data_IF_362000311883
#
_entry.id   IF_362000311883
#
_cell.length_a   1.000
_cell.length_b   1.000
_cell.length_c   1.000
_cell.angle_alpha   90.00
_cell.angle_beta   90.00
_cell.angle_gamma   90.00
#
_symmetry.space_group_name_H-M   'P 1'
#
loop_
_entity.id
_entity.type
_entity.pdbx_description
1 polymer ?
#
# COMPACT_ATOMS: atom_id res chain seq x y z
N UNK A 1 -3.90 -7.23 -25.38
CA UNK A 1 -4.38 -5.93 -24.92
C UNK A 1 -3.28 -6.02 -23.69
N UNK A 2 -2.54 -4.97 -23.77
CA UNK A 2 -1.02 -4.79 -22.95
C UNK A 2 -1.49 -3.97 -21.25
N UNK A 3 -3.04 -3.81 -20.85
CA UNK A 3 -3.41 -3.49 -19.69
C UNK A 3 -3.72 -4.78 -19.23
N UNK A 4 -4.83 -5.82 -19.16
CA UNK A 4 -4.56 -6.95 -19.05
C UNK A 4 -3.28 -7.37 -18.80
N UNK A 5 -2.27 -7.23 -19.73
CA UNK A 5 -0.82 -8.01 -18.98
C UNK A 5 -0.55 -7.18 -17.79
N UNK A 6 -0.71 -5.99 -17.54
CA UNK A 6 -0.25 -4.90 -16.56
C UNK A 6 -1.00 -5.16 -15.54
N UNK A 7 -2.72 -5.75 -15.53
CA UNK A 7 -3.37 -5.77 -14.43
C UNK A 7 -3.42 -7.00 -13.58
N UNK A 8 -2.06 -8.55 -14.39
CA UNK A 8 -2.07 -9.37 -13.58
C UNK A 8 -0.57 -9.70 -13.11
N UNK A 9 0.33 -8.99 -13.81
CA UNK A 9 2.05 -9.06 -13.98
C UNK A 9 2.33 -8.91 -12.48
N UNK A 10 1.87 -7.47 -12.15
CA UNK A 10 2.62 -6.55 -11.39
C UNK A 10 2.12 -6.93 -9.99
N UNK A 11 0.79 -7.40 -9.59
CA UNK A 11 0.10 -7.98 -8.52
C UNK A 11 0.57 -9.61 -7.95
N UNK A 12 0.75 -10.06 -9.12
CA UNK A 12 2.06 -10.88 -8.86
C UNK A 12 3.44 -11.45 -8.91
N UNK A 13 4.07 -10.58 -9.72
CA UNK A 13 5.58 -10.26 -8.75
C UNK A 13 5.64 -9.52 -7.38
N UNK A 14 4.32 -8.48 -7.18
CA UNK A 14 4.26 -8.23 -5.69
C UNK A 14 3.96 -9.33 -4.67
N UNK A 15 2.97 -10.37 -5.01
CA UNK A 15 2.97 -11.56 -3.91
C UNK A 15 4.19 -12.70 -3.95
N UNK A 16 5.08 -12.78 -5.16
CA UNK A 16 6.29 -13.31 -5.42
C UNK A 16 6.93 -12.68 -4.46
N UNK A 17 7.40 -11.41 -4.56
CA UNK A 17 8.26 -10.95 -3.93
C UNK A 17 7.97 -10.98 -2.49
N UNK A 18 6.85 -10.61 -1.70
CA UNK A 18 6.46 -10.93 -0.39
C UNK A 18 6.62 -12.61 -0.09
N UNK A 19 6.09 -13.49 -1.09
CA UNK A 19 6.25 -14.57 -0.63
C UNK A 19 8.45 -15.17 -0.18
N UNK A 20 8.85 -14.55 -1.00
CA UNK A 20 10.34 -15.16 -1.29
C UNK A 20 10.98 -14.17 0.69
N UNK A 21 10.43 -12.84 0.68
CA UNK A 21 10.73 -12.22 2.07
C UNK A 21 10.47 -13.23 3.46
N UNK A 22 8.62 -13.80 3.21
CA UNK A 22 8.60 -14.52 4.56
C UNK A 22 9.40 -16.00 4.59
N UNK A 23 9.28 -16.77 3.31
CA UNK A 23 10.56 -17.30 3.52
C UNK A 23 11.32 -17.14 3.29
N UNK A 24 12.28 -16.23 3.42
CA UNK A 24 13.75 -15.87 4.38
C UNK A 24 13.50 -15.61 5.45
N UNK A 25 13.03 -14.85 5.98
CA UNK A 25 12.71 -14.97 7.73
C UNK A 25 12.58 -15.52 7.96
N UNK A 26 11.52 -16.54 7.56
CA UNK A 26 10.84 -17.88 8.61
C UNK A 26 11.73 -19.27 8.49
N UNK A 27 12.78 -19.24 7.58
CA UNK A 27 14.41 -20.03 7.29
C UNK A 27 14.91 -19.21 8.26
N UNK A 28 15.30 -17.82 8.91
CA UNK A 28 16.17 -17.29 9.96
C UNK A 28 15.55 -17.70 10.86
N UNK A 29 14.17 -17.68 11.05
CA UNK A 29 13.56 -17.58 12.68
C UNK A 29 13.22 -16.18 13.02
N UNK A 30 13.28 -15.15 12.15
CA UNK A 30 13.14 -13.99 12.23
C UNK A 30 11.95 -13.21 12.01
N UNK A 31 11.01 -13.91 11.92
CA UNK A 31 9.51 -13.19 11.50
C UNK A 31 8.89 -12.41 12.76
N UNK A 32 8.68 -10.97 12.28
CA UNK A 32 8.02 -10.13 13.39
C UNK A 32 6.90 -9.61 13.20
N UNK A 33 6.52 -8.30 13.62
CA UNK A 33 5.05 -7.55 13.17
C UNK A 33 4.90 -7.42 11.76
N UNK A 34 6.34 -6.68 11.46
CA UNK A 34 6.98 -6.27 9.97
C UNK A 34 6.28 -7.65 8.58
N UNK A 35 6.75 -8.62 9.09
CA UNK A 35 6.14 -9.83 8.07
C UNK A 35 4.89 -9.99 8.19
N UNK A 36 4.57 -9.82 8.96
CA UNK A 36 3.08 -10.34 9.36
C UNK A 36 1.60 -9.02 8.86
N UNK A 37 2.02 -7.96 9.09
CA UNK A 37 1.84 -6.48 8.04
C UNK A 37 2.08 -6.92 6.71
N UNK A 38 2.74 -7.67 5.91
CA UNK A 38 3.58 -7.82 4.72
C UNK A 38 2.49 -8.92 4.22
N UNK A 39 2.47 -9.98 5.31
CA UNK A 39 1.50 -11.26 4.62
C UNK A 39 0.04 -10.94 4.37
N UNK A 40 -0.27 -9.86 5.87
CA UNK A 40 -2.01 -8.81 5.43
C UNK A 40 -1.74 -8.28 3.92
N UNK A 41 -1.06 -7.51 3.76
CA UNK A 41 -0.69 -6.59 2.52
C UNK A 41 -0.98 -7.71 1.52
N UNK A 42 -0.41 -8.76 1.23
CA UNK A 42 -0.35 -9.77 0.13
C UNK A 42 -1.58 -10.63 0.05
N UNK A 43 -2.53 -11.02 1.08
CA UNK A 43 -3.87 -10.86 1.19
C UNK A 43 -5.10 -10.38 0.37
N UNK A 44 -4.44 -9.29 0.84
CA UNK A 44 -5.50 -8.02 0.20
C UNK A 44 -5.13 -7.96 -1.24
N UNK A 45 -3.47 -7.68 -1.87
CA UNK A 45 -3.37 -7.73 -2.65
C UNK A 45 -4.29 -8.89 -3.86
N UNK A 46 -3.77 -10.11 -3.19
CA UNK A 46 -4.47 -11.19 -3.84
C UNK A 46 -6.22 -10.84 -3.85
N UNK A 47 -6.89 -10.81 -3.06
CA UNK A 47 -8.21 -10.24 -3.24
C UNK A 47 -8.48 -8.99 -3.98
N UNK A 48 -7.38 -7.89 -4.23
CA UNK A 48 -7.43 -6.40 -5.01
C UNK A 48 -7.50 -7.67 -6.61
N UNK A 49 -6.36 -8.41 -6.89
CA UNK A 49 -6.39 -8.79 -8.07
C UNK A 49 -7.23 -9.55 -8.42
N UNK A 50 -8.37 -10.98 -7.62
CA UNK A 50 -9.49 -11.04 -7.88
C UNK A 50 -10.32 -10.91 -8.22
N UNK A 51 -10.67 -9.66 -7.41
CA UNK A 51 -12.35 -8.95 -7.44
C UNK A 51 -11.53 -7.89 -8.64
N UNK A 52 -11.18 -7.16 -8.48
CA UNK A 52 -10.60 -6.51 -9.95
C UNK A 52 -10.64 -7.17 -11.29
N UNK A 53 -10.40 -8.66 -11.26
CA UNK A 53 -10.43 -9.04 -12.65
C UNK A 53 -12.05 -9.61 -12.66
N UNK A 54 -13.03 -10.12 -11.47
CA UNK A 54 -14.12 -9.59 -11.94
C UNK A 54 -15.02 -8.57 -12.14
N UNK A 55 -14.52 -7.62 -11.84
CA UNK A 55 -15.08 -6.65 -11.88
C UNK A 55 -14.90 -5.35 -13.10
N UNK A 56 -13.61 -5.66 -13.39
CA UNK A 56 -13.20 -5.05 -14.62
C UNK A 56 -13.40 -5.78 -16.16
N UNK A 57 -13.65 -7.22 -16.35
CA UNK A 57 -14.38 -8.33 -17.44
C UNK A 57 -14.77 -8.90 -17.36
N UNK A 58 -15.88 -9.09 -16.24
CA UNK A 58 -16.90 -10.16 -15.86
C UNK A 58 -18.30 -9.37 -15.52
N UNK A 59 -17.87 -8.20 -14.73
CA UNK A 59 -18.92 -7.37 -13.96
C UNK A 59 -20.51 -8.05 -14.95
N UNK A 60 -20.40 -7.79 -16.20
CA UNK A 60 -21.85 -7.43 -16.67
C UNK A 60 -22.41 -9.36 -16.31
N UNK A 61 -21.78 -10.41 -15.97
CA UNK A 61 -22.46 -11.76 -15.50
C UNK A 61 -22.94 -11.65 -14.34
N UNK A 62 -22.50 -10.35 -13.65
CA UNK A 62 -23.48 -10.06 -11.79
C UNK A 62 -24.63 -9.27 -11.59
N UNK A 63 -25.27 -9.66 -11.00
CA UNK A 63 -26.58 -8.82 -10.60
C UNK A 63 -26.02 -7.38 -9.79
N UNK A 64 -26.60 -6.15 -10.32
CA UNK A 64 -26.64 -5.18 -9.56
C UNK A 64 -25.81 -5.12 -8.00
N UNK A 65 -25.79 -5.63 -7.20
CA UNK A 65 -25.48 -5.75 -6.08
C UNK A 65 -24.66 -6.53 -5.96
N UNK A 66 -24.62 -7.34 -6.37
CA UNK A 66 -22.78 -8.10 -6.31
C UNK A 66 -21.94 -7.15 -7.20
N UNK A 67 -22.09 -5.97 -7.96
CA UNK A 67 -21.44 -5.12 -8.63
C UNK A 67 -20.87 -4.09 -7.54
N UNK A 68 -21.78 -3.67 -6.61
CA UNK A 68 -21.47 -2.66 -5.65
C UNK A 68 -20.62 -3.20 -4.83
N UNK A 69 -20.95 -4.63 -4.52
CA UNK A 69 -19.88 -5.52 -3.45
C UNK A 69 -18.69 -5.42 -3.94
N UNK A 70 -18.29 -5.96 -5.29
CA UNK A 70 -17.11 -6.02 -6.39
C UNK A 70 -16.63 -4.45 -6.15
N UNK A 71 -17.12 -3.42 -5.94
CA UNK A 71 -16.62 -2.17 -6.39
C UNK A 71 -16.17 -1.57 -4.86
N UNK A 72 -17.01 -1.91 -4.19
CA UNK A 72 -16.44 -1.46 -2.23
C UNK A 72 -14.96 -2.89 -2.06
N UNK A 73 -15.48 -4.00 -2.42
CA UNK A 73 -14.14 -4.98 -2.23
C UNK A 73 -13.06 -4.73 -2.70
N UNK A 74 -12.82 -3.66 -4.19
CA UNK A 74 -11.39 -3.31 -4.68
C UNK A 74 -11.25 -2.27 -3.93
N UNK A 75 -12.37 -1.35 -3.70
CA UNK A 75 -11.42 0.17 -3.03
C UNK A 75 -10.88 -0.33 -1.54
N UNK A 76 -11.38 -1.38 -0.87
CA UNK A 76 -11.28 -1.37 0.53
C UNK A 76 -10.05 -2.18 0.24
N UNK A 77 -9.63 -3.59 -0.75
CA UNK A 77 -8.42 -4.12 -0.84
C UNK A 77 -7.12 -3.27 -1.20
N UNK A 78 -7.48 -2.18 -1.97
CA UNK A 78 -6.77 -0.52 -2.45
C UNK A 78 -5.81 -0.32 -0.98
N UNK A 79 -6.83 0.17 -0.41
CA UNK A 79 -6.34 1.25 1.33
C UNK A 79 -5.99 -0.17 1.96
N UNK A 80 -6.39 -1.20 1.90
CA UNK A 80 -5.93 -2.12 3.22
C UNK A 80 -4.03 -2.14 2.42
N UNK A 81 -4.28 -2.88 1.13
CA UNK A 81 -2.78 -3.12 0.81
C UNK A 81 -1.45 -1.70 0.95
N UNK A 82 -2.11 -0.49 0.63
CA UNK A 82 -1.44 0.61 0.39
C UNK A 82 -0.94 1.01 2.35
N UNK A 83 -1.74 1.16 3.09
CA UNK A 83 -1.62 1.24 4.62
C UNK A 83 -1.03 0.11 5.35
N UNK A 84 -1.20 -0.84 4.93
CA UNK A 84 -0.35 -2.06 5.37
C UNK A 84 0.86 -2.42 5.11
N UNK A 85 1.22 -2.16 3.88
CA UNK A 85 2.70 -1.69 3.03
C UNK A 85 3.29 -0.75 3.40
N UNK A 86 2.65 0.76 4.26
CA UNK A 86 3.21 1.68 5.00
C UNK A 86 3.54 1.08 6.27
N UNK A 87 2.42 0.03 7.40
CA UNK A 87 2.78 -0.19 8.50
C UNK A 87 4.29 -0.82 8.44
N UNK A 88 4.14 -1.91 7.57
CA UNK A 88 4.97 -2.80 7.14
C UNK A 88 6.39 -2.50 7.41
N UNK A 89 6.40 -1.20 6.33
CA UNK A 89 7.85 -0.51 5.92
C UNK A 89 8.50 0.00 7.54
N UNK A 90 6.84 1.08 8.53
CA UNK A 90 7.24 1.50 9.69
C UNK A 90 7.99 0.31 10.73
N UNK A 91 7.21 -0.36 10.94
CA UNK A 91 7.77 -1.88 11.76
C UNK A 91 9.26 -2.22 11.09
N UNK A 92 9.37 -2.30 10.11
CA UNK A 92 11.19 -2.71 9.65
C UNK A 92 12.00 -1.50 10.41
N UNK A 93 11.16 0.04 10.35
CA UNK A 93 12.36 0.74 10.98
C UNK A 93 12.39 0.49 12.31
N UNK A 94 10.71 0.41 13.21
CA UNK A 94 11.06 0.45 14.57
C UNK A 94 12.17 -0.93 15.37
N UNK A 95 11.94 -1.86 14.09
CA UNK A 95 12.99 -2.60 14.44
C UNK A 95 14.66 -2.70 14.59
N UNK A 96 14.96 -2.05 13.32
CA UNK A 96 16.33 -1.32 13.37
C UNK A 96 16.31 -0.61 13.79
N UNK A 97 15.84 0.72 14.54
CA UNK A 97 15.81 1.31 15.84
C UNK A 97 16.37 0.59 17.36
N UNK A 98 17.19 1.07 17.50
CA UNK A 98 17.30 0.71 19.24
C UNK A 98 16.48 0.89 20.15
N UNK A 99 16.76 0.72 21.87
CA UNK A 99 15.42 1.31 22.22
C UNK A 99 15.55 2.54 23.18
N UNK A 100 14.63 3.35 22.95
CA UNK A 100 14.54 4.65 23.53
C UNK A 100 13.41 5.46 23.05
N UNK A 101 13.47 7.06 22.77
CA UNK A 101 12.54 7.47 22.54
C UNK A 101 12.27 7.64 21.55
N UNK A 102 12.95 7.44 20.23
CA UNK A 102 12.61 7.41 18.85
C UNK A 102 11.86 6.26 18.68
N UNK A 103 12.27 5.14 19.34
CA UNK A 103 11.36 3.65 19.11
C UNK A 103 10.14 4.03 19.70
N UNK A 104 9.75 4.93 20.45
CA UNK A 104 8.66 5.31 21.19
C UNK A 104 7.65 6.00 20.03
N UNK A 105 8.51 6.96 19.51
CA UNK A 105 7.95 7.80 18.87
C UNK A 105 7.69 7.37 17.67
N UNK A 106 8.13 6.11 17.00
CA UNK A 106 8.27 5.35 16.00
C UNK A 106 6.39 4.86 16.11
N UNK A 107 6.57 3.79 17.10
CA UNK A 107 5.19 2.85 17.86
C UNK A 107 3.69 3.82 17.60
N UNK A 108 3.93 5.14 18.18
CA UNK A 108 2.80 6.22 18.71
C UNK A 108 2.84 6.47 16.96
N UNK A 109 3.55 6.76 15.55
CA UNK A 109 3.23 7.07 14.35
C UNK A 109 2.39 5.41 14.25
N UNK A 110 2.70 4.43 13.83
CA UNK A 110 2.07 2.78 13.80
C UNK A 110 0.47 3.26 14.10
N UNK A 111 0.39 3.50 15.19
CA UNK A 111 -0.70 3.22 15.84
C UNK A 111 -1.94 4.59 14.96
N UNK A 112 -0.87 5.76 14.83
CA UNK A 112 -1.54 6.78 14.59
C UNK A 112 -2.13 6.51 12.64
N UNK A 113 -1.14 5.92 12.43
CA UNK A 113 -1.56 5.47 11.03
C UNK A 113 -2.05 4.39 10.66
N UNK A 114 -2.69 3.43 11.90
CA UNK A 114 -3.76 2.75 11.84
C UNK A 114 -5.09 3.50 12.11
N UNK A 115 -4.84 4.25 13.09
CA UNK A 115 -6.09 5.38 13.43
C UNK A 115 -6.16 5.97 11.37
N UNK A 116 -5.72 6.20 11.40
CA UNK A 116 -5.62 7.01 9.90
C UNK A 116 -6.68 6.28 9.14
N UNK A 117 -6.37 5.17 8.39
CA UNK A 117 -6.69 4.34 7.49
C UNK A 117 -8.11 4.31 8.18
N UNK A 118 -8.25 3.56 9.49
CA UNK A 118 -9.50 3.30 9.82
C UNK A 118 -10.47 4.70 9.28
N UNK A 119 -10.06 5.79 9.89
CA UNK A 119 -10.54 7.05 9.78
C UNK A 119 -11.05 7.11 7.90
N UNK A 120 -10.30 7.09 7.47
CA UNK A 120 -9.96 7.36 6.00
C UNK A 120 -11.22 6.13 4.95
N UNK A 121 -10.69 5.21 5.86
CA UNK A 121 -11.94 3.68 5.20
C UNK A 121 -13.55 4.18 5.01
N UNK A 122 -13.31 4.27 6.42
CA UNK A 122 -14.98 4.81 7.05
C UNK A 122 -15.49 5.56 6.42
N UNK A 123 -14.13 7.21 5.93
CA UNK A 123 -15.10 8.26 5.20
C UNK A 123 -15.32 7.49 3.90
N UNK A 124 -14.83 6.64 3.43
CA UNK A 124 -15.42 5.83 1.91
C UNK A 124 -16.95 5.57 1.88
N UNK A 125 -16.92 4.78 2.97
CA UNK A 125 -18.50 4.15 2.98
C UNK A 125 -19.09 5.26 3.51
N UNK A 126 -19.08 6.29 4.28
CA UNK A 126 -19.99 7.12 4.61
C UNK A 126 -20.46 7.94 3.29
N UNK A 127 -19.39 8.29 2.66
CA UNK A 127 -19.73 9.01 1.37
C UNK A 127 -20.60 8.80 0.50
N UNK A 128 -19.74 7.37 -0.07
CA UNK A 128 -20.56 6.26 -0.88
C UNK A 128 -22.09 6.11 -0.46
N UNK A 129 -21.97 6.20 0.72
CA UNK A 129 -23.88 5.53 1.18
C UNK A 129 -24.68 6.53 0.93
N UNK A 130 -23.82 7.92 1.26
CA UNK A 130 -24.58 9.21 0.86
C UNK A 130 -25.29 9.55 -0.30
N UNK A 131 -23.83 9.24 -0.99
CA UNK A 131 -23.91 9.56 -2.57
C UNK A 131 -25.13 8.83 -3.01
N UNK A 132 -26.14 9.27 -4.17
CA UNK A 132 -27.23 8.46 -4.88
C UNK A 132 -26.82 8.06 -6.18
N UNK A 133 -27.22 7.46 -6.74
CA UNK A 133 -27.31 7.12 -8.13
C UNK A 133 -26.25 6.29 -8.86
N UNK A 134 -24.79 6.28 -8.29
CA UNK A 134 -24.13 5.75 -8.45
C UNK A 134 -24.12 4.11 -8.24
N UNK A 135 -25.13 3.65 -7.51
CA UNK A 135 -24.93 2.01 -7.78
C UNK A 135 -26.17 1.64 -8.19
N UNK A 136 -26.64 1.77 -9.09
CA UNK A 136 -27.97 2.00 -10.21
C UNK A 136 -26.67 1.97 -11.80
N UNK A 137 -25.63 2.07 -11.88
CA UNK A 137 -24.92 2.51 -12.96
C UNK A 137 -24.20 1.12 -13.11
N UNK A 138 -24.36 0.85 -14.60
CA UNK A 138 -23.88 -0.40 -15.76
C UNK A 138 -22.63 -0.79 -14.74
N UNK A 139 -21.69 0.29 -14.81
CA UNK A 139 -20.42 -0.08 -13.75
C UNK A 139 -20.61 0.95 -12.59
N UNK A 140 -20.65 0.28 -11.59
CA UNK A 140 -21.17 1.36 -9.94
C UNK A 140 -19.62 1.68 -9.36
N UNK A 141 -19.34 3.11 -9.93
CA UNK A 141 -18.44 4.15 -9.25
C UNK A 141 -18.92 5.00 -8.29
N UNK A 142 -18.56 5.17 -7.38
CA UNK A 142 -19.00 5.93 -6.40
C UNK A 142 -17.76 7.04 -6.42
N UNK A 143 -18.21 8.54 -6.86
CA UNK A 143 -17.59 9.60 -6.89
C UNK A 143 -17.66 10.05 -4.95
N UNK A 144 -16.44 10.03 -4.47
CA UNK A 144 -16.20 10.64 -3.39
C UNK A 144 -15.78 11.97 -3.11
N UNK A 145 -16.27 12.70 -4.09
CA UNK A 145 -16.19 14.34 -4.24
C UNK A 145 -14.25 14.54 -4.30
N UNK A 146 -14.36 16.12 -4.24
CA UNK A 146 -12.97 16.34 -4.60
C UNK A 146 -12.50 16.61 -3.04
N UNK A 147 -13.28 16.83 -1.95
CA UNK A 147 -12.62 17.31 -0.61
C UNK A 147 -12.46 16.30 -0.19
N UNK A 148 -12.92 15.17 -0.50
CA UNK A 148 -12.38 13.62 0.48
C UNK A 148 -10.99 13.20 -0.39
N UNK A 149 -10.78 13.18 -1.78
CA UNK A 149 -9.81 12.95 -2.33
C UNK A 149 -9.05 13.79 -2.16
N UNK A 150 -8.85 15.41 -1.76
CA UNK A 150 -7.63 16.35 -1.15
C UNK A 150 -7.77 15.91 0.26
N UNK A 151 -8.04 15.10 0.85
CA UNK A 151 -8.29 15.07 2.17
C UNK A 151 -6.86 13.60 2.34
N UNK A 152 -7.30 12.80 1.28
CA UNK A 152 -6.81 11.41 1.01
C UNK A 152 -5.06 11.55 0.51
N UNK A 153 -5.28 12.54 -0.45
CA UNK A 153 -3.91 12.97 -1.03
C UNK A 153 -3.55 13.92 -0.09
N UNK A 154 -3.35 14.79 0.99
CA UNK A 154 -2.75 15.43 2.06
C UNK A 154 -2.15 14.10 2.87
N UNK A 155 -2.90 13.09 3.44
CA UNK A 155 -2.85 12.06 4.51
C UNK A 155 -1.78 11.30 3.89
N UNK A 156 -2.28 10.79 2.52
CA UNK A 156 -1.13 10.54 1.72
C UNK A 156 0.51 10.51 1.59
N UNK A 157 0.77 11.93 1.32
CA UNK A 157 1.94 12.81 1.29
C UNK A 157 2.58 12.86 2.35
N UNK A 158 2.31 13.26 3.90
CA UNK A 158 1.87 13.35 5.35
C UNK A 158 2.78 11.79 5.61
N UNK A 159 1.98 10.70 5.19
CA UNK A 159 2.20 9.05 5.30
C UNK A 159 3.84 9.22 4.78
N UNK A 160 3.95 9.53 3.77
CA UNK A 160 4.84 9.13 2.90
C UNK A 160 6.09 10.09 3.47
N UNK A 161 6.16 11.39 3.65
CA UNK A 161 7.02 11.99 4.32
C UNK A 161 7.60 11.44 5.82
N UNK A 162 6.66 11.37 6.64
CA UNK A 162 7.31 10.12 7.53
C UNK A 162 7.80 9.15 7.58
N UNK A 163 7.11 8.23 6.71
CA UNK A 163 8.65 7.32 6.22
C UNK A 163 9.22 7.75 5.83
N UNK A 164 10.10 8.81 4.56
CA UNK A 164 10.78 9.20 4.39
C UNK A 164 12.02 9.62 5.92
N UNK A 165 11.30 10.44 6.22
CA UNK A 165 12.08 11.62 7.63
C UNK A 165 12.43 10.41 8.67
N UNK A 166 11.32 9.38 8.84
CA UNK A 166 11.76 8.22 10.12
C UNK A 166 13.36 7.44 10.07
N UNK A 167 13.29 6.78 8.76
CA UNK A 167 15.08 6.47 8.73
C UNK A 167 16.07 7.60 8.88
N UNK A 168 15.79 8.63 8.18
CA UNK A 168 16.66 9.66 8.10
C UNK A 168 17.39 10.10 9.26
N UNK A 169 16.65 10.28 9.99
CA UNK A 169 17.26 10.60 11.55
C UNK A 169 17.90 9.38 12.68
N UNK A 170 17.67 8.35 12.22
CA UNK A 170 18.46 7.04 12.44
C UNK A 170 19.55 7.34 11.99
N UNK A 171 20.51 7.71 10.42
CA UNK A 171 21.13 7.72 9.85
C UNK A 171 22.35 8.96 10.19
N UNK A 172 21.30 9.77 10.83
CA UNK A 172 22.38 11.15 11.49
C UNK A 172 22.93 11.16 12.68
N UNK A 173 22.08 10.43 13.60
CA UNK A 173 22.18 10.83 14.70
C UNK A 173 22.78 9.11 15.49
N UNK A 174 23.14 7.80 14.44
CA UNK A 174 23.49 6.69 15.63
C UNK A 174 24.41 6.22 14.31
N UNK A 175 25.51 5.69 15.02
CA UNK A 175 26.96 4.71 14.19
C UNK A 175 26.34 3.33 13.83
N UNK A 176 25.92 3.52 12.87
CA UNK A 176 25.40 2.15 12.14
C UNK A 176 25.73 1.46 11.08
N UNK A 177 26.08 0.22 11.19
CA UNK A 177 26.84 -0.32 10.25
C UNK A 177 27.09 -0.27 8.73
N UNK A 178 27.23 -0.50 8.19
CA UNK A 178 26.95 -0.28 6.39
C UNK A 178 26.08 -1.11 6.03
N UNK A 179 25.60 -2.29 7.20
CA UNK A 179 24.41 -3.27 6.34
C UNK A 179 22.88 -2.16 6.77
N UNK A 180 22.88 -1.75 7.90
CA UNK A 180 22.24 -0.93 8.06
C UNK A 180 21.49 0.13 7.48
N UNK A 181 22.91 0.93 6.79
CA UNK A 181 22.69 1.94 6.21
C UNK A 181 22.28 1.63 4.97
N UNK A 182 22.73 0.61 4.11
CA UNK A 182 22.01 0.34 2.86
C UNK A 182 20.92 -0.15 3.44
N UNK A 183 20.21 -0.27 4.33
CA UNK A 183 18.60 -1.16 4.55
C UNK A 183 17.77 0.39 4.57
N UNK A 184 18.95 1.23 5.30
CA UNK A 184 17.48 2.32 5.54
C UNK A 184 17.85 3.38 4.50
N UNK A 185 18.32 3.34 3.51
CA UNK A 185 18.45 4.25 2.07
C UNK A 185 17.55 3.50 0.89
N UNK A 186 17.48 2.22 1.44
CA UNK A 186 16.61 1.54 0.51
C UNK A 186 15.24 1.64 0.65
N UNK A 187 15.10 1.68 2.19
CA UNK A 187 13.40 2.37 2.25
C UNK A 187 13.22 3.77 2.00
N UNK A 188 14.60 4.62 2.59
CA UNK A 188 13.88 5.99 1.74
C UNK A 188 13.71 6.31 0.14
N UNK A 189 14.41 5.65 -0.83
CA UNK A 189 14.51 5.43 -1.64
C UNK A 189 12.87 5.03 -2.60
N UNK A 190 12.60 3.87 -1.81
CA UNK A 190 11.11 3.33 -1.58
C UNK A 190 10.10 4.11 -1.42
N UNK A 191 10.30 5.12 -0.26
CA UNK A 191 9.26 6.02 -0.02
C UNK A 191 9.11 7.19 -0.94
N UNK A 192 9.86 7.53 -1.54
CA UNK A 192 9.75 8.45 -2.41
C UNK A 192 9.53 7.83 -3.70
N UNK A 193 9.88 6.60 -3.85
CA UNK A 193 8.96 6.18 -5.29
C UNK A 193 7.15 6.05 -5.40
N UNK A 194 7.09 5.25 -3.93
CA UNK A 194 5.44 5.07 -3.32
C UNK A 194 4.98 6.67 -3.79
N UNK A 195 5.05 7.46 -3.19
CA UNK A 195 4.72 9.03 -3.19
C UNK A 195 4.73 9.89 -4.91
N UNK A 196 5.20 9.36 -5.36
CA UNK A 196 5.15 9.53 -7.14
C UNK A 196 4.35 8.95 -7.45
N UNK A 197 4.33 7.74 -7.56
CA UNK A 197 2.97 6.84 -7.78
C UNK A 197 1.66 6.88 -7.20
N UNK A 198 1.22 7.49 -6.13
CA UNK A 198 0.24 7.92 -5.51
C UNK A 198 0.03 9.30 -6.19
N UNK A 199 0.91 9.95 -6.12
CA UNK A 199 0.41 11.22 -6.72
C UNK A 199 -0.10 11.36 -8.48
N UNK A 200 0.61 10.49 -9.27
CA UNK A 200 0.03 9.80 -10.63
C UNK A 200 -1.28 9.69 -10.29
N UNK A 201 -1.49 8.41 -9.37
CA UNK A 201 -2.70 7.49 -9.26
C UNK A 201 -3.66 8.90 -8.91
N UNK A 202 -3.88 9.78 -7.98
CA UNK A 202 -4.27 10.59 -7.21
C UNK A 202 -4.94 11.83 -8.99
N UNK A 203 -4.07 12.09 -9.74
CA UNK A 203 -4.12 12.98 -10.66
C UNK A 203 -5.00 12.61 -11.78
N UNK A 204 -4.65 11.26 -12.17
CA UNK A 204 -6.02 10.26 -12.65
C UNK A 204 -7.78 10.13 -12.46
N UNK A 205 -7.09 10.17 -11.18
CA UNK A 205 -8.83 10.03 -10.16
C UNK A 205 -9.20 11.41 -10.25
N UNK A 206 -8.74 12.61 -10.64
CA UNK A 206 -9.24 13.98 -10.62
C UNK A 206 -9.68 14.39 -11.82
N UNK A 207 -9.05 13.49 -12.88
CA UNK A 207 -9.39 13.89 -14.31
C UNK A 207 -10.00 13.30 -15.17
N UNK A 208 -10.78 12.32 -14.42
CA UNK A 208 -11.86 11.28 -15.13
C UNK A 208 -11.02 10.12 -15.86
N UNK A 209 -9.94 9.84 -15.74
CA UNK A 209 -9.16 9.02 -16.43
C UNK A 209 -9.28 7.74 -16.22
N UNK A 210 -10.92 7.57 -16.45
CA UNK A 210 -10.88 5.79 -16.28
C UNK A 210 -10.46 4.21 -16.35
N UNK A 211 -9.39 4.42 -17.48
CA UNK A 211 -8.79 3.15 -17.87
C UNK A 211 -7.18 3.61 -17.27
N UNK A 212 -7.06 5.23 -17.18
CA UNK A 212 -5.92 5.34 -16.79
C UNK A 212 -5.71 5.41 -15.47
N UNK A 213 -6.90 5.78 -14.22
CA UNK A 213 -6.94 5.41 -12.63
C UNK A 213 -6.80 4.31 -12.38
N UNK A 214 -7.34 3.26 -12.89
CA UNK A 214 -7.50 1.84 -13.24
C UNK A 214 -5.92 1.36 -12.96
N UNK A 215 -5.42 1.74 -13.92
CA UNK A 215 -3.88 1.06 -14.04
C UNK A 215 -3.31 1.81 -13.42
N UNK A 216 -2.75 3.07 -13.13
CA UNK A 216 -2.51 3.67 -12.23
C UNK A 216 -2.57 2.91 -10.39
N UNK A 217 -3.87 3.03 -10.07
CA UNK A 217 -4.14 2.27 -8.56
C UNK A 217 -3.84 0.66 -8.76
N UNK A 218 -3.67 -0.06 -10.04
CA UNK A 218 -2.76 -1.21 -9.78
C UNK A 218 -1.51 -1.45 -9.71
N UNK A 219 -0.92 0.04 -10.40
CA UNK A 219 0.30 0.21 -10.18
C UNK A 219 1.23 0.61 -9.19
N UNK A 220 0.51 1.19 -7.88
CA UNK A 220 0.26 1.19 -6.39
C UNK A 220 0.42 0.77 -5.89
N UNK A 221 -0.73 -0.29 -5.81
CA UNK A 221 -0.76 -1.16 -4.88
C UNK A 221 0.41 -1.86 -4.89
N UNK A 222 1.09 -2.55 -6.32
CA UNK A 222 1.73 -3.40 -6.71
C UNK A 222 3.30 -2.80 -6.34
N UNK A 223 3.25 -1.95 -6.72
CA UNK A 223 4.56 -0.75 -6.41
C UNK A 223 4.72 -0.63 -4.46
N UNK A 224 3.99 -0.52 -3.79
CA UNK A 224 3.53 -0.24 -2.50
C UNK A 224 4.14 -1.49 -1.70
N UNK A 225 3.45 -2.64 -2.00
CA UNK A 225 3.94 -4.09 -1.78
C UNK A 225 5.36 -4.21 -1.96
N UNK A 226 5.56 -4.63 -3.74
CA UNK A 226 6.78 -4.82 -3.94
C UNK A 226 8.02 -3.89 -2.66
N UNK A 227 8.02 -2.62 -2.81
CA UNK A 227 8.59 -1.32 -2.01
C UNK A 227 8.70 -1.61 0.11
N UNK A 228 7.40 -2.11 0.21
CA UNK A 228 7.57 -3.07 1.56
C UNK A 228 8.83 -3.74 1.42
N UNK A 229 8.92 -4.50 0.96
CA UNK A 229 9.50 -5.85 0.88
C UNK A 229 11.04 -5.52 -0.13
N UNK A 230 11.09 -4.48 -0.30
CA UNK A 230 12.65 -4.87 -0.75
C UNK A 230 13.72 -4.15 -0.07
N UNK A 231 13.97 -3.74 1.64
CA UNK A 231 14.72 -3.84 2.70
C UNK A 231 15.27 -5.19 2.88
N UNK A 232 14.33 -6.30 2.52
CA UNK A 232 14.92 -7.83 3.08
C UNK A 232 15.30 -8.52 1.64
N UNK A 233 14.71 -7.89 0.71
CA UNK A 233 15.50 -8.80 -0.87
C UNK A 233 17.35 -7.91 -0.77
N UNK A 234 17.14 -6.97 -0.76
CA UNK A 234 18.54 -6.26 -0.47
C UNK A 234 19.13 -6.78 -0.08
N UNK A 235 19.02 -6.92 1.22
CA UNK A 235 19.86 -7.55 2.80
C UNK A 235 20.15 -8.85 2.65
N UNK A 236 19.13 -9.38 1.27
CA UNK A 236 19.59 -10.99 1.35
C UNK A 236 20.80 -11.23 0.20
N UNK A 237 20.29 -10.28 -0.94
CA UNK A 237 21.40 -10.24 -1.68
C UNK A 237 22.39 -9.86 -1.75
N UNK A 238 22.57 -8.68 -0.75
CA UNK A 238 23.82 -7.91 -0.14
C UNK A 238 24.62 -9.07 0.47
N UNK A 239 23.80 -9.78 0.92
CA UNK A 239 24.38 -11.29 1.85
C UNK A 239 24.45 -10.58 3.33
N UNK A 240 23.50 -9.06 3.76
CA UNK A 240 23.62 -8.76 4.96
C UNK A 240 23.08 -9.53 5.85
N UNK A 241 23.21 -10.41 6.20
CA UNK A 241 21.88 -11.44 7.31
C UNK A 241 22.24 -11.13 8.31
#
# INVERSE_FOLDING_TARGET
DGSKVVSVVLPIAATVVTSFRLFVRARQRRLWLDDAWAALAMVFDIMFLVVGWLYLFDYAQFPQETRVALYYLIDQSFYAVIWSSRISILYTVVRLTFPGSLRRWLVRTTIAFMVTWMILGAQIFWTCETTTGWKTQPLPHCNIGRNVAIAQIITDVLGDTILILAPFRLIYKVRLTKAQKIRLLSVFSTSAVTTVVSLIHAYYVLTDGELKETIAGIVEVSVSLIVANLSVVVAFLFRIS
#
